data_IF_070812995674
#
_entry.id   IF_070812995674
#
_cell.length_a   1.000
_cell.length_b   1.000
_cell.length_c   1.000
_cell.angle_alpha   90.00
_cell.angle_beta   90.00
_cell.angle_gamma   90.00
#
_symmetry.space_group_name_H-M   'P 1'
#
loop_
_entity.id
_entity.type
_entity.pdbx_description
1 polymer ?
#
# COMPACT_ATOMS: atom_id res chain seq x y z
N UNK A 1 -15.01 3.89 14.88
CA UNK A 1 -14.36 2.48 14.60
C UNK A 1 -13.01 2.97 14.23
N UNK A 2 -12.18 2.11 15.27
CA UNK A 2 -10.78 1.97 15.32
C UNK A 2 -10.27 1.50 14.32
N UNK A 3 -9.19 2.47 13.33
CA UNK A 3 -8.77 1.99 12.28
C UNK A 3 -7.27 1.53 12.89
N UNK A 4 -7.30 0.35 13.17
CA UNK A 4 -5.92 -0.41 13.75
C UNK A 4 -5.41 -0.10 12.06
N UNK A 5 -4.87 0.68 11.59
CA UNK A 5 -3.95 0.70 10.39
C UNK A 5 -2.64 -0.21 10.95
N UNK A 6 -2.11 -1.31 10.64
CA UNK A 6 -0.81 -1.75 10.80
C UNK A 6 -0.14 -1.32 9.93
N UNK A 7 0.99 -0.89 10.01
CA UNK A 7 1.82 0.36 9.36
C UNK A 7 2.49 -1.21 8.13
N UNK A 8 1.77 -1.34 7.49
CA UNK A 8 1.85 -2.44 5.89
C UNK A 8 3.17 -2.45 5.45
N UNK A 9 4.03 -1.03 5.54
CA UNK A 9 5.40 -0.89 4.70
C UNK A 9 5.97 -0.13 6.33
N UNK A 10 6.99 -0.57 6.94
CA UNK A 10 7.79 -0.06 7.43
C UNK A 10 9.06 0.40 7.29
N UNK A 11 10.10 0.84 7.89
CA UNK A 11 11.31 1.77 8.04
C UNK A 11 12.32 0.72 7.29
N UNK A 12 12.20 -0.51 8.02
CA UNK A 12 13.33 -1.49 6.71
C UNK A 12 13.08 -1.47 5.23
N UNK A 13 11.51 -1.98 5.00
CA UNK A 13 10.59 -1.70 3.73
C UNK A 13 11.01 -0.73 2.94
N UNK A 14 10.92 0.90 3.46
CA UNK A 14 11.20 1.95 2.59
C UNK A 14 12.54 1.78 2.67
N UNK A 15 13.65 1.28 3.17
CA UNK A 15 14.93 1.13 3.04
C UNK A 15 15.53 0.58 1.28
N UNK A 16 14.45 -0.79 1.97
CA UNK A 16 15.39 -1.61 0.86
C UNK A 16 14.31 -1.01 -0.28
N UNK A 17 13.20 0.04 -0.42
CA UNK A 17 12.89 0.26 -1.93
C UNK A 17 13.61 0.96 -2.05
N UNK A 18 14.29 2.31 -1.31
CA UNK A 18 15.19 3.33 -1.75
C UNK A 18 16.38 2.51 -2.53
N UNK A 19 17.35 1.55 -1.89
CA UNK A 19 18.04 0.84 -2.19
C UNK A 19 17.61 0.15 -3.86
N UNK A 20 16.88 -0.41 -3.90
CA UNK A 20 16.31 -0.69 -5.26
C UNK A 20 16.12 -0.06 -6.39
N UNK A 21 15.40 1.20 -6.16
CA UNK A 21 14.79 2.03 -6.93
C UNK A 21 15.74 2.95 -7.58
N UNK A 22 16.79 3.25 -6.42
CA UNK A 22 18.13 4.58 -7.06
C UNK A 22 17.32 6.13 -6.36
N UNK A 23 16.12 6.38 -5.43
CA UNK A 23 15.31 7.20 -5.28
C UNK A 23 15.75 8.08 -3.96
N UNK A 24 15.83 9.00 -3.22
CA UNK A 24 16.19 9.42 -1.84
C UNK A 24 15.10 10.05 -0.98
N UNK A 25 15.08 9.93 0.05
CA UNK A 25 14.33 10.35 1.24
C UNK A 25 13.03 9.67 0.88
N UNK A 26 12.77 8.68 0.73
CA UNK A 26 11.79 7.66 0.61
C UNK A 26 11.23 7.72 2.01
N UNK A 27 9.29 7.99 1.72
CA UNK A 27 8.63 7.97 3.08
C UNK A 27 7.37 7.65 2.44
N UNK A 28 7.33 6.74 3.47
CA UNK A 28 5.75 5.56 3.32
C UNK A 28 4.86 6.23 4.23
N UNK A 29 3.77 7.40 4.08
CA UNK A 29 2.88 7.20 5.35
C UNK A 29 1.15 7.01 5.21
N UNK A 30 0.82 7.04 5.92
CA UNK A 30 -0.95 6.07 6.15
C UNK A 30 -1.47 7.72 6.59
N UNK A 31 -0.78 8.84 6.88
CA UNK A 31 -1.80 10.23 7.15
C UNK A 31 -2.73 10.60 6.12
N UNK A 32 -3.97 11.35 6.53
CA UNK A 32 -5.11 11.91 6.02
C UNK A 32 -4.40 13.15 5.37
N UNK A 33 -3.80 12.77 4.01
CA UNK A 33 -3.30 13.82 3.55
C UNK A 33 -3.86 14.38 2.07
N UNK A 34 -4.72 13.13 1.45
CA UNK A 34 -5.13 13.10 -0.10
C UNK A 34 -6.10 12.39 0.09
N UNK A 35 -7.60 13.01 -0.68
CA UNK A 35 -8.84 12.42 -0.78
C UNK A 35 -8.58 11.08 -1.67
N UNK A 36 -7.45 10.65 -2.37
CA UNK A 36 -7.32 9.31 -3.25
C UNK A 36 -6.77 7.95 -2.37
N UNK A 37 -6.41 8.66 -0.94
CA UNK A 37 -5.99 6.98 -0.36
C UNK A 37 -7.27 6.71 -0.05
N UNK A 38 -8.63 7.03 0.14
CA UNK A 38 -9.88 6.22 0.53
C UNK A 38 -9.82 5.49 -0.77
N UNK A 39 -10.00 3.94 -0.23
CA UNK A 39 -10.28 3.21 -1.40
C UNK A 39 -10.84 2.41 -0.85
N UNK A 40 -12.13 1.45 -1.63
CA UNK A 40 -13.02 0.33 -1.11
C UNK A 40 -12.41 -1.02 -1.71
N UNK A 41 -12.45 -1.95 -1.01
CA UNK A 41 -12.55 -3.50 -1.80
C UNK A 41 -13.58 -4.12 -1.95
N UNK A 42 -13.25 -4.81 -2.97
CA UNK A 42 -14.52 -5.68 -3.60
C UNK A 42 -15.69 -6.32 -3.02
N UNK A 43 -15.97 -5.73 -1.68
CA UNK A 43 -17.02 -6.02 -0.50
C UNK A 43 -17.72 -4.41 -0.16
N UNK A 44 -16.58 -3.29 -0.71
CA UNK A 44 -17.26 -2.03 -0.38
C UNK A 44 -16.84 -1.69 1.15
N UNK A 45 -16.00 -2.36 1.63
CA UNK A 45 -15.72 -1.73 2.73
C UNK A 45 -14.49 -0.95 2.86
N UNK A 46 -13.97 0.19 3.74
CA UNK A 46 -13.31 1.40 3.15
C UNK A 46 -11.61 0.53 3.52
N UNK A 47 -10.63 1.03 2.72
CA UNK A 47 -9.35 0.97 3.20
C UNK A 47 -8.39 2.40 2.88
N UNK A 48 -7.12 2.19 3.68
CA UNK A 48 -6.31 3.69 3.23
C UNK A 48 -5.37 3.45 2.50
N UNK A 49 -5.34 4.16 1.80
CA UNK A 49 -3.65 3.72 0.96
C UNK A 49 -2.64 4.70 1.33
N UNK A 50 -1.65 3.93 1.29
CA UNK A 50 -0.56 4.72 1.76
C UNK A 50 -0.11 6.36 0.50
N UNK A 51 0.55 7.17 1.51
CA UNK A 51 1.16 7.93 0.77
C UNK A 51 2.55 7.85 0.37
N UNK A 52 2.88 7.77 -1.12
CA UNK A 52 4.77 7.50 -1.34
C UNK A 52 5.15 8.95 -1.19
N UNK A 53 6.14 9.37 -1.20
CA UNK A 53 6.90 10.45 -0.82
C UNK A 53 8.49 10.40 -0.96
N UNK A 54 9.19 10.98 -2.02
CA UNK A 54 10.10 10.67 -2.13
C UNK A 54 10.98 12.33 -2.95
N UNK A 55 12.20 12.50 -2.85
CA UNK A 55 12.91 13.34 -3.25
C UNK A 55 13.77 12.86 -4.67
N UNK A 56 13.20 13.75 -5.92
CA UNK A 56 13.91 13.69 -7.14
C UNK A 56 14.57 14.69 -8.01
N UNK A 57 15.47 15.18 -8.49
CA UNK A 57 16.00 15.99 -8.76
C UNK A 57 16.01 17.43 -7.76
N UNK A 58 15.77 17.14 -6.39
CA UNK A 58 16.08 18.64 -5.79
C UNK A 58 14.32 18.78 -5.20
N UNK A 59 13.27 18.12 -6.05
CA UNK A 59 11.78 18.02 -5.97
C UNK A 59 11.14 17.02 -5.16
N UNK A 60 9.93 17.87 -4.45
CA UNK A 60 9.81 16.26 -3.75
C UNK A 60 8.32 15.87 -4.27
N UNK A 61 8.01 14.44 -4.72
CA UNK A 61 7.38 13.71 -5.76
C UNK A 61 6.16 12.81 -4.28
N UNK A 62 4.72 12.92 -5.29
CA UNK A 62 4.10 11.78 -4.21
C UNK A 62 3.12 11.15 -5.40
N UNK A 63 2.76 10.15 -4.73
CA UNK A 63 2.24 9.19 -5.57
C UNK A 63 1.39 8.40 -4.07
N UNK A 64 0.38 8.35 -4.72
CA UNK A 64 -1.12 7.19 -3.91
C UNK A 64 -1.28 6.15 -4.68
N UNK A 65 -0.73 4.81 -4.02
CA UNK A 65 -0.94 3.74 -4.84
C UNK A 65 -2.37 3.29 -5.44
N UNK A 66 -2.64 2.49 -6.30
CA UNK A 66 -4.10 1.71 -6.13
C UNK A 66 -3.65 0.86 -5.26
N UNK A 67 -4.35 -0.04 -4.44
CA UNK A 67 -4.36 -1.28 -3.27
C UNK A 67 -4.88 -2.06 -4.44
N UNK A 68 -4.46 -3.38 -3.94
CA UNK A 68 -4.59 -4.69 -4.37
C UNK A 68 -5.21 -5.52 -3.57
N UNK A 69 -6.33 -6.32 -3.71
CA UNK A 69 -6.87 -7.16 -2.13
C UNK A 69 -6.93 -8.67 -2.62
N UNK A 70 -6.40 -9.70 -1.82
CA UNK A 70 -6.44 -10.57 -1.70
C UNK A 70 -7.77 -11.30 -0.68
N UNK A 71 -7.71 -12.24 -0.82
CA UNK A 71 -9.06 -12.80 0.39
C UNK A 71 -8.29 -13.54 1.05
N UNK A 72 -8.68 -13.07 2.78
CA UNK A 72 -8.36 -13.21 3.74
C UNK A 72 -8.76 -15.03 4.11
N UNK A 73 -7.91 -16.07 3.57
CA UNK A 73 -7.88 -17.42 3.91
C UNK A 73 -7.62 -17.74 5.32
N UNK A 74 -6.96 -16.94 6.22
CA UNK A 74 -6.81 -17.44 7.44
C UNK A 74 -7.84 -17.94 8.45
N UNK A 75 -8.84 -17.12 7.96
CA UNK A 75 -10.48 -17.57 9.27
C UNK A 75 -10.56 -18.67 8.71
N UNK A 76 -10.53 -19.96 9.60
CA UNK A 76 -10.94 -21.32 9.42
C UNK A 76 -12.11 -21.53 9.16
N UNK A 77 -13.07 -21.43 7.73
CA UNK A 77 -14.33 -21.64 7.73
C UNK A 77 -15.34 -22.24 8.61
N UNK A 78 -14.75 -23.39 9.05
CA UNK A 78 -14.99 -23.86 9.75
C UNK A 78 -15.49 -23.86 11.32
N UNK A 79 -14.61 -22.80 11.85
CA UNK A 79 -14.70 -21.56 13.16
C UNK A 79 -16.29 -20.94 13.15
N UNK A 80 -15.88 -20.03 11.52
CA UNK A 80 -16.99 -19.70 11.59
C UNK A 80 -18.33 -20.09 11.93
N UNK A 81 -18.63 -20.99 10.99
CA UNK A 81 -19.66 -22.33 11.02
C UNK A 81 -19.99 -22.05 12.48
N UNK A 82 -18.87 -22.93 13.58
CA UNK A 82 -19.49 -23.16 14.77
C UNK A 82 -19.79 -21.73 15.48
N UNK A 83 -19.35 -20.73 15.36
CA UNK A 83 -19.70 -19.92 15.92
C UNK A 83 -20.89 -18.53 15.48
N UNK A 84 -21.77 -19.34 14.51
CA UNK A 84 -22.63 -18.61 13.82
C UNK A 84 -22.55 -17.15 13.21
N UNK A 85 -21.33 -16.86 12.86
CA UNK A 85 -20.79 -15.67 12.32
C UNK A 85 -21.03 -15.92 10.63
N UNK A 86 -21.84 -14.85 10.01
CA UNK A 86 -21.84 -14.93 8.58
C UNK A 86 -20.92 -15.16 7.62
N UNK A 87 -20.81 -15.95 6.76
CA UNK A 87 -20.04 -16.04 6.06
C UNK A 87 -19.08 -14.87 4.71
N UNK A 88 -18.99 -13.84 5.50
CA UNK A 88 -18.71 -12.41 4.25
C UNK A 88 -17.18 -12.83 4.04
N UNK A 89 -17.00 -12.88 2.63
CA UNK A 89 -15.35 -12.50 2.83
C UNK A 89 -14.78 -11.47 2.74
N UNK A 90 -13.83 -12.09 4.20
CA UNK A 90 -12.66 -10.92 4.19
C UNK A 90 -11.37 -10.55 3.84
N UNK A 91 -11.44 -9.49 2.72
CA UNK A 91 -10.20 -9.29 1.99
C UNK A 91 -9.57 -8.17 2.82
N UNK A 92 -7.54 -8.82 2.55
CA UNK A 92 -6.71 -7.62 3.04
C UNK A 92 -5.92 -7.13 1.86
N UNK A 93 -5.57 -6.11 2.35
CA UNK A 93 -4.67 -5.38 1.54
C UNK A 93 -3.41 -6.31 0.59
N UNK A 94 -2.96 -6.94 -0.26
CA UNK A 94 -2.08 -7.32 -0.56
C UNK A 94 -0.49 -6.68 -0.60
N UNK A 95 -0.09 -6.69 0.33
CA UNK A 95 1.24 -6.06 0.68
C UNK A 95 2.28 -5.88 -0.89
N UNK A 96 2.35 -7.08 -1.12
CA UNK A 96 3.00 -8.03 -2.29
C UNK A 96 2.84 -7.15 -3.59
N UNK A 97 1.70 -7.22 -4.07
CA UNK A 97 1.39 -6.42 -4.90
C UNK A 97 1.48 -4.89 -4.74
N UNK A 98 1.56 -4.69 -3.63
CA UNK A 98 1.57 -2.86 -3.13
C UNK A 98 2.93 -2.82 -3.45
N UNK A 99 3.83 -3.22 -2.66
CA UNK A 99 5.25 -2.75 -2.86
C UNK A 99 5.94 -2.69 -4.15
N UNK A 100 5.79 -4.14 -5.06
CA UNK A 100 5.76 -4.05 -6.38
C UNK A 100 5.20 -2.66 -7.33
N UNK A 101 4.27 -2.17 -6.82
CA UNK A 101 3.18 -1.17 -7.74
C UNK A 101 4.54 -0.22 -6.96
N UNK A 102 4.67 0.14 -5.84
CA UNK A 102 5.53 1.48 -5.37
C UNK A 102 6.88 1.15 -6.49
N UNK A 103 7.47 0.25 -6.58
CA UNK A 103 8.99 0.32 -7.19
C UNK A 103 8.87 0.19 -8.36
N UNK A 104 7.62 -0.15 -9.14
CA UNK A 104 7.82 0.03 -10.37
C UNK A 104 7.41 1.96 -10.81
N UNK A 105 6.77 2.71 -9.71
CA UNK A 105 6.42 3.98 -10.33
C UNK A 105 8.01 4.43 -9.88
N UNK A 106 7.92 4.66 -9.18
CA UNK A 106 9.89 4.61 -8.72
C UNK A 106 10.70 4.84 -9.76
N UNK A 107 10.81 3.50 -10.20
CA UNK A 107 11.66 3.19 -11.16
C UNK A 107 11.26 3.40 -12.52
N UNK A 108 10.12 4.06 -13.01
CA UNK A 108 9.38 4.58 -14.72
C UNK A 108 10.18 6.08 -13.96
N UNK A 109 10.04 6.63 -13.03
CA UNK A 109 10.23 8.20 -12.70
C UNK A 109 12.06 8.28 -13.01
N UNK A 110 12.35 7.53 -12.44
CA UNK A 110 14.04 7.61 -12.34
C UNK A 110 14.49 7.46 -13.95
N UNK A 111 14.12 6.79 -14.90
CA UNK A 111 14.31 6.53 -15.77
C UNK A 111 13.87 7.45 -16.62
N UNK A 112 12.68 8.42 -16.65
CA UNK A 112 12.22 9.50 -17.33
C UNK A 112 13.78 10.84 -17.22
N UNK A 113 14.38 10.75 -16.01
CA UNK A 113 15.38 11.97 -15.91
C UNK A 113 16.73 11.87 -16.67
N UNK A 114 17.21 10.35 -17.47
CA UNK A 114 17.87 9.89 -17.60
C UNK A 114 18.10 10.69 -20.16
N UNK A 115 17.07 11.18 -20.28
CA UNK A 115 16.77 11.44 -21.27
C UNK A 115 17.36 13.21 -21.22
N UNK A 116 18.09 13.85 -21.20
CA UNK A 116 18.74 14.85 -22.00
C UNK A 116 20.22 15.05 -21.86
#
# INVERSE_FOLDING_TARGET
MTFINPRLIGLTQERAIEDNTGVDDLHIGWQNEFASQVQKDPMGNTHRAPVVRWVQDGEHHYFVPRLSFSLNVTETPWLRKILGLENEPTYTIDTAALIKTIERKLLSESHQGLVL
#
